data_IF_947513504496
#
_entry.id   IF_947513504496
#
_cell.length_a   1.000
_cell.length_b   1.000
_cell.length_c   1.000
_cell.angle_alpha   90.00
_cell.angle_beta   90.00
_cell.angle_gamma   90.00
#
_symmetry.space_group_name_H-M   'P 1'
#
loop_
_entity.id
_entity.type
_entity.pdbx_description
1 polymer ?
#
# COMPACT_ATOMS: atom_id res chain seq x y z
N UNK A 1 -15.61 3.98 0.71
CA UNK A 1 -15.19 2.59 1.12
C UNK A 1 -15.23 2.08 2.76
N UNK A 2 -15.77 1.29 2.85
CA UNK A 2 -16.04 1.06 4.55
C UNK A 2 -14.68 0.89 5.20
N UNK A 3 -13.38 0.56 4.98
CA UNK A 3 -12.09 -0.07 5.34
C UNK A 3 -11.49 1.31 5.16
N UNK A 4 -10.67 1.48 6.15
CA UNK A 4 -9.74 2.55 6.47
C UNK A 4 -8.75 1.74 5.84
N UNK A 5 -7.87 1.19 6.13
CA UNK A 5 -6.97 0.17 5.27
C UNK A 5 -6.81 0.39 4.17
N UNK A 6 -8.46 -0.05 3.56
CA UNK A 6 -8.30 -0.27 2.25
C UNK A 6 -7.95 1.67 1.17
N UNK A 7 -8.49 2.44 1.88
CA UNK A 7 -8.25 3.87 1.59
C UNK A 7 -7.11 4.49 2.09
N UNK A 8 -5.69 3.73 3.48
CA UNK A 8 -4.70 4.09 3.25
C UNK A 8 -3.87 3.63 2.48
N UNK A 9 -4.27 2.45 1.82
CA UNK A 9 -3.40 1.66 0.69
C UNK A 9 -3.44 2.67 -0.37
N UNK A 10 -4.83 3.31 -1.00
CA UNK A 10 -5.25 3.62 -2.11
C UNK A 10 -4.14 5.24 -1.91
N UNK A 11 -4.61 5.86 -0.55
CA UNK A 11 -3.76 7.13 -0.61
C UNK A 11 -2.05 6.89 -1.07
N UNK A 12 -1.18 5.55 -0.26
CA UNK A 12 -0.24 5.91 -0.28
C UNK A 12 0.08 5.25 -1.89
N UNK A 13 -0.20 4.61 -2.59
CA UNK A 13 -0.29 4.31 -3.96
C UNK A 13 -0.32 5.84 -5.02
N UNK A 14 -1.42 6.71 -4.50
CA UNK A 14 -1.25 8.13 -4.53
C UNK A 14 0.45 8.95 -4.67
N UNK A 15 0.66 8.35 -3.60
CA UNK A 15 1.97 9.70 -3.05
C UNK A 15 3.22 8.92 -3.75
N UNK A 16 3.26 7.27 -3.73
CA UNK A 16 4.04 6.56 -4.39
C UNK A 16 3.54 5.76 -5.40
N UNK A 17 3.99 5.93 -6.80
CA UNK A 17 3.49 5.02 -7.82
C UNK A 17 3.19 3.56 -7.76
N UNK A 18 4.34 3.09 -7.18
CA UNK A 18 4.27 1.62 -7.04
C UNK A 18 4.84 1.89 -5.40
N UNK A 19 4.26 0.16 -4.54
CA UNK A 19 4.51 -0.52 -3.28
C UNK A 19 4.99 -1.68 -3.76
N UNK A 20 5.67 -2.64 -3.34
CA UNK A 20 5.71 -3.72 -2.50
C UNK A 20 4.85 -3.87 -1.70
N UNK A 21 4.69 -5.14 -1.46
CA UNK A 21 3.80 -5.41 -0.71
C UNK A 21 4.55 -5.56 1.16
N UNK A 22 5.64 -5.92 1.03
CA UNK A 22 6.38 -5.59 2.16
C UNK A 22 6.13 -4.22 2.72
N UNK A 23 6.58 -3.59 1.64
CA UNK A 23 6.38 -1.74 2.43
C UNK A 23 4.93 -1.47 2.94
N UNK A 24 3.86 -2.08 2.12
CA UNK A 24 2.45 -1.68 2.47
C UNK A 24 2.13 -2.49 3.77
N UNK A 25 2.42 -3.72 3.87
CA UNK A 25 2.03 -3.99 5.43
C UNK A 25 3.10 -3.61 6.24
N UNK A 26 4.19 -3.21 6.17
CA UNK A 26 5.07 -2.34 7.53
C UNK A 26 4.55 -1.06 7.71
N UNK A 27 4.40 -0.29 6.94
CA UNK A 27 3.22 0.64 6.54
C UNK A 27 2.16 0.57 7.29
N UNK A 28 1.10 -0.18 6.97
CA UNK A 28 0.00 -0.49 7.75
C UNK A 28 -0.03 -0.28 8.80
N UNK A 29 1.05 -1.28 9.61
CA UNK A 29 1.13 -1.89 10.64
C UNK A 29 0.17 -3.44 11.30
N UNK A 30 -0.01 -4.08 10.11
CA UNK A 30 -0.58 -5.56 10.11
C UNK A 30 0.12 -6.48 9.40
N UNK A 31 -0.04 -7.61 9.41
CA UNK A 31 0.60 -9.01 9.10
C UNK A 31 0.54 -8.57 7.44
N UNK A 32 1.55 -9.56 6.66
CA UNK A 32 1.47 -9.60 5.40
C UNK A 32 -0.06 -10.47 4.79
N UNK A 33 -0.32 -11.24 5.80
CA UNK A 33 -1.85 -12.09 5.17
C UNK A 33 -2.86 -10.93 5.05
N UNK A 34 -3.20 -10.01 6.21
CA UNK A 34 -4.58 -9.12 6.39
C UNK A 34 -3.91 -8.27 5.15
N UNK A 35 -2.80 -7.79 4.83
CA UNK A 35 -2.13 -6.83 3.95
C UNK A 35 -2.49 -7.25 2.54
N UNK A 36 -2.27 -8.95 2.39
CA UNK A 36 -2.97 -9.55 1.21
C UNK A 36 -4.56 -9.24 0.56
N UNK A 37 -5.33 -9.79 1.89
CA UNK A 37 -6.41 -9.52 1.87
C UNK A 37 -7.05 -8.21 1.34
N UNK A 38 -6.76 -7.37 1.89
CA UNK A 38 -6.92 -5.94 1.58
C UNK A 38 -6.76 -5.58 0.01
N UNK A 39 -5.78 -6.01 -0.46
CA UNK A 39 -4.81 -5.62 -1.86
C UNK A 39 -5.65 -6.50 -2.86
N UNK A 40 -6.17 -7.41 -2.55
CA UNK A 40 -7.03 -8.68 -3.41
C UNK A 40 -8.41 -8.46 -3.49
N UNK A 41 -9.26 -7.33 -2.59
CA UNK A 41 -10.67 -6.69 -2.24
C UNK A 41 -9.94 -6.05 -3.76
N UNK A 42 -9.15 -4.86 -3.33
CA UNK A 42 -8.62 -3.59 -3.98
C UNK A 42 -9.01 -4.09 -5.44
N UNK A 43 -7.67 -4.71 -5.84
CA UNK A 43 -7.81 -5.68 -7.30
C UNK A 43 -9.23 -6.38 -8.05
N UNK A 44 -10.07 -6.69 -7.17
CA UNK A 44 -11.37 -7.18 -7.55
C UNK A 44 -11.86 -5.98 -8.05
N UNK A 45 -11.99 -5.17 -7.27
CA UNK A 45 -12.55 -3.76 -7.21
C UNK A 45 -12.27 -3.22 -9.18
N UNK A 46 -10.86 -3.65 -9.29
CA UNK A 46 -10.39 -3.01 -10.30
C UNK A 46 -9.15 -1.81 -9.93
N UNK A 47 -9.21 -1.62 -8.67
CA UNK A 47 -9.14 -0.35 -8.32
C UNK A 47 -7.51 -0.32 -7.88
N UNK A 48 -6.45 -1.34 -7.87
CA UNK A 48 -5.33 -1.75 -8.09
C UNK A 48 -4.75 -2.83 -8.91
N UNK A 49 -3.68 -2.76 -9.54
CA UNK A 49 -2.99 -4.19 -10.09
C UNK A 49 -1.70 -4.36 -9.71
N UNK A 50 -1.57 -5.81 -9.80
CA UNK A 50 -0.12 -6.25 -9.09
C UNK A 50 0.81 -6.23 -10.38
N UNK A 51 2.10 -6.13 -10.22
CA UNK A 51 3.41 -6.58 -11.50
C UNK A 51 4.29 -7.73 -10.46
N UNK A 52 4.31 -9.01 -10.76
CA UNK A 52 5.16 -10.16 -10.40
C UNK A 52 6.52 -9.56 -10.66
N UNK A 53 7.66 -9.58 -9.74
CA UNK A 53 8.77 -9.32 -10.22
C UNK A 53 9.85 -10.64 -9.18
N UNK A 54 10.57 -11.68 -9.78
CA UNK A 54 10.82 -12.52 -9.02
C UNK A 54 9.65 -12.76 -8.02
N UNK A 55 10.11 -12.72 -6.55
CA UNK A 55 9.43 -13.33 -5.12
C UNK A 55 8.28 -11.46 -4.76
N UNK A 56 8.77 -11.17 -5.60
CA UNK A 56 8.36 -9.65 -4.83
C UNK A 56 7.04 -9.58 -5.98
N UNK A 57 5.47 -8.75 -5.55
CA UNK A 57 4.90 -8.39 -5.76
C UNK A 57 4.56 -6.82 -5.41
N UNK A 58 4.58 -5.95 -6.42
CA UNK A 58 4.11 -4.40 -6.60
C UNK A 58 3.27 -4.31 -7.02
N UNK A 59 2.73 -3.30 -6.26
CA UNK A 59 1.01 -2.81 -6.54
C UNK A 59 1.34 -1.19 -7.16
N UNK A 60 0.32 -0.93 -7.88
CA UNK A 60 0.12 -0.02 -8.16
C UNK A 60 -1.16 0.83 -8.27
N UNK A 61 -1.84 1.75 -8.85
CA UNK A 61 -3.30 1.68 -8.61
C UNK A 61 -3.27 1.96 -10.63
N UNK A 62 -4.57 0.88 -11.03
CA UNK A 62 -5.29 1.08 -12.42
C UNK A 62 -5.64 2.01 -12.29
N UNK A 63 -5.41 2.95 -13.30
CA UNK A 63 -5.80 4.21 -13.87
C UNK A 63 -6.60 4.31 -15.24
N UNK A 64 -6.95 3.17 -15.61
CA UNK A 64 -7.46 3.37 -16.74
C UNK A 64 -9.16 3.10 -16.83
N UNK A 65 -9.83 3.52 -15.86
CA UNK A 65 -10.71 3.84 -15.36
C UNK A 65 -11.32 5.31 -15.21
N UNK A 66 -12.14 6.19 -16.18
CA UNK A 66 -12.66 7.60 -15.39
C UNK A 66 -12.82 7.60 -14.18
N UNK A 67 -13.69 6.60 -13.91
CA UNK A 67 -14.64 6.80 -12.94
C UNK A 67 -13.30 6.54 -11.65
N UNK A 68 -12.01 5.73 -11.85
CA UNK A 68 -11.19 5.37 -10.74
C UNK A 68 -10.25 6.99 -10.76
N UNK A 69 -9.96 7.26 -11.86
CA UNK A 69 -9.20 8.61 -12.03
C UNK A 69 -10.69 10.29 -11.12
N UNK A 70 -11.36 9.67 -11.55
CA UNK A 70 -12.63 10.58 -10.41
C UNK A 70 -12.38 10.46 -8.89
N UNK A 71 -12.65 9.01 -8.39
CA UNK A 71 -12.01 8.89 -7.26
C UNK A 71 -11.10 9.27 -6.33
N UNK A 72 -9.93 9.15 -7.28
CA UNK A 72 -8.19 9.80 -7.04
C UNK A 72 -8.48 11.08 -6.66
N UNK A 73 -8.76 11.65 -7.17
CA UNK A 73 -8.84 13.41 -7.18
C UNK A 73 -9.81 13.40 -6.08
N UNK A 74 -10.63 13.08 -5.43
CA UNK A 74 -11.94 13.23 -4.46
C UNK A 74 -10.83 12.90 -2.98
N UNK A 75 -9.66 11.54 -3.49
CA UNK A 75 -8.99 10.89 -2.28
C UNK A 75 -7.76 12.35 -2.50
N UNK A 76 -7.12 12.58 -2.96
CA UNK A 76 -6.22 13.68 -3.31
C UNK A 76 -6.86 14.96 -2.47
N UNK A 77 -7.84 15.42 -2.36
CA UNK A 77 -8.36 16.54 -1.80
C UNK A 77 -8.39 15.92 -0.52
N UNK A 78 -8.89 14.64 0.31
CA UNK A 78 -9.50 14.68 1.47
C UNK A 78 -8.17 14.28 2.13
N UNK A 79 -7.44 14.20 1.41
CA UNK A 79 -5.63 14.09 1.95
C UNK A 79 -4.73 14.92 2.33
N UNK A 80 -5.31 16.56 1.76
CA UNK A 80 -4.97 18.04 1.80
C UNK A 80 -5.98 17.98 2.71
N UNK A 81 -6.67 17.68 3.18
CA UNK A 81 -7.60 18.21 4.29
C UNK A 81 -7.27 17.63 5.59
N UNK A 82 -6.82 16.61 6.07
CA UNK A 82 -6.59 15.34 7.44
C UNK A 82 -5.38 15.52 7.48
N UNK A 83 -4.90 15.90 8.79
CA UNK A 83 -3.88 16.80 9.32
C UNK A 83 -3.48 14.99 9.41
N UNK A 84 -4.22 14.28 10.06
CA UNK A 84 -3.43 12.51 10.44
C UNK A 84 -3.05 11.94 9.28
N UNK A 85 -4.16 11.80 8.48
CA UNK A 85 -3.68 10.88 6.96
C UNK A 85 -2.17 11.71 6.62
N UNK A 86 -1.88 12.66 6.49
CA UNK A 86 -0.89 13.74 6.01
C UNK A 86 0.38 12.93 7.00
N UNK A 87 0.20 13.05 8.11
CA UNK A 87 1.16 12.55 9.18
C UNK A 87 1.08 10.78 8.66
N UNK A 88 0.18 10.11 8.53
CA UNK A 88 0.82 8.47 8.25
C UNK A 88 1.08 8.71 7.10
N UNK A 89 0.92 9.09 5.96
CA UNK A 89 1.68 9.36 4.72
C UNK A 89 2.93 10.25 4.91
N UNK A 90 3.58 10.69 5.94
CA UNK A 90 4.90 11.23 6.41
C UNK A 90 5.62 9.75 6.67
N UNK A 91 5.09 8.75 7.22
CA UNK A 91 5.81 7.77 7.69
C UNK A 91 5.66 6.74 6.54
N UNK A 92 5.18 6.91 5.41
CA UNK A 92 5.60 5.92 4.57
C UNK A 92 7.16 6.17 3.29
N UNK A 93 7.63 7.22 3.93
CA UNK A 93 8.59 8.19 3.42
C UNK A 93 9.32 7.46 3.90
N UNK A 94 9.67 7.02 5.30
CA UNK A 94 10.77 6.30 6.53
C UNK A 94 10.19 4.81 5.80
N UNK A 95 9.44 4.24 5.31
CA UNK A 95 9.46 2.84 4.72
C UNK A 95 9.72 2.44 4.08
N UNK A 96 9.74 3.38 2.81
CA UNK A 96 10.17 3.16 1.15
C UNK A 96 11.40 4.00 1.21
N UNK A 97 12.39 4.17 2.61
CA UNK A 97 13.50 4.35 2.39
C UNK A 97 14.24 2.92 2.63
N UNK A 98 13.78 1.99 3.20
CA UNK A 98 14.16 0.55 2.86
C UNK A 98 13.90 0.22 1.77
N UNK A 99 14.81 -0.77 1.32
CA UNK A 99 14.85 -1.76 0.17
C UNK A 99 13.91 -2.77 0.36
N UNK A 100 12.91 -3.38 -0.32
CA UNK A 100 12.37 -4.53 0.30
C UNK A 100 13.36 -5.51 0.90
N UNK A 101 14.25 -6.01 0.09
CA UNK A 101 15.32 -7.05 1.09
C UNK A 101 15.40 -6.57 2.41
N UNK A 102 15.76 -5.38 2.38
CA UNK A 102 15.97 -4.59 4.18
C UNK A 102 14.67 -5.28 4.95
N UNK A 103 13.70 -4.34 4.06
CA UNK A 103 12.38 -4.93 5.12
C UNK A 103 11.96 -6.40 5.62
N UNK A 104 11.98 -7.30 4.50
CA UNK A 104 12.06 -8.71 4.96
C UNK A 104 12.94 -8.78 5.93
N UNK A 105 14.37 -8.91 5.66
CA UNK A 105 15.58 -9.14 7.13
C UNK A 105 14.98 -8.51 8.38
N UNK A 106 14.57 -7.42 8.62
CA UNK A 106 13.63 -6.61 9.64
C UNK A 106 12.97 -7.57 9.97
N UNK A 107 12.06 -8.06 9.10
CA UNK A 107 10.70 -8.86 9.16
C UNK A 107 10.91 -9.89 10.01
N UNK A 108 11.78 -10.74 9.75
CA UNK A 108 12.30 -12.49 9.80
C UNK A 108 12.83 -11.85 11.28
N UNK A 109 13.62 -11.06 11.53
CA UNK A 109 14.18 -10.92 13.18
C UNK A 109 13.04 -10.59 14.03
N UNK A 110 11.58 -9.81 13.38
CA UNK A 110 10.76 -9.12 14.19
C UNK A 110 10.22 -11.08 14.88
N UNK A 111 9.70 -11.66 13.38
CA UNK A 111 8.33 -12.48 13.65
C UNK A 111 9.37 -13.64 12.45
N UNK A 112 9.90 -14.67 13.35
CA UNK A 112 11.07 -15.73 12.79
C UNK A 112 10.06 -16.73 11.59
N UNK A 113 8.51 -16.55 11.20
CA UNK A 113 7.43 -17.19 10.56
C UNK A 113 7.04 -16.27 9.38
N UNK A 114 7.23 -14.97 9.17
CA UNK A 114 6.97 -14.05 8.49
C UNK A 114 7.53 -14.43 6.61
N UNK A 115 7.04 -14.93 6.07
CA UNK A 115 7.32 -14.46 4.87
C UNK A 115 6.53 -13.30 4.30
N UNK A 116 7.51 -12.30 4.06
CA UNK A 116 6.24 -11.04 3.27
C UNK A 116 6.92 -10.94 1.76
N UNK A 117 6.15 -10.75 0.70
CA UNK A 117 6.55 -10.93 -0.63
C UNK A 117 7.64 -12.00 -0.89
#
# INVERSE_FOLDING_TARGET
MGDRNRFRIVSSLLKRNELCVCQIHEWLGVSGATASNHLNALGKAKIVKSRKEGRWVHYSLDQKDEDINTLMKWIERKISEDSELLEDLKRLDKVTSCTPIELRNRQREKQATLSCC
#
